data_IF_102970994562
#
_entry.id   IF_102970994562
#
_cell.length_a   1.000
_cell.length_b   1.000
_cell.length_c   1.000
_cell.angle_alpha   90.00
_cell.angle_beta   90.00
_cell.angle_gamma   90.00
#
_symmetry.space_group_name_H-M   'P 1'
#
loop_
_entity.id
_entity.type
_entity.pdbx_description
1 polymer ?
#
# COMPACT_ATOMS: atom_id res chain seq x y z
N UNK A 1 -9.00 -9.09 -10.34
CA UNK A 1 -7.69 -7.71 -10.14
C UNK A 1 -6.49 -9.05 -9.63
N UNK A 2 -5.78 -8.83 -9.76
CA UNK A 2 -4.25 -9.51 -9.04
C UNK A 2 -4.21 -8.21 -7.69
N UNK A 3 -3.92 -9.20 -6.81
CA UNK A 3 -3.27 -8.38 -5.30
C UNK A 3 -2.30 -8.75 -4.93
N UNK A 4 -1.63 -8.13 -4.35
CA UNK A 4 -0.02 -8.78 -4.22
C UNK A 4 -0.17 -8.35 -2.70
N UNK A 5 0.49 -9.19 -1.80
CA UNK A 5 0.39 -9.13 -0.05
C UNK A 5 1.87 -9.41 0.13
N UNK A 6 2.18 -8.18 0.89
CA UNK A 6 3.79 -7.94 1.35
C UNK A 6 3.41 -8.19 3.07
N UNK A 7 4.80 -9.96 3.37
CA UNK A 7 4.27 -9.49 4.81
C UNK A 7 4.97 -8.66 5.75
N UNK A 8 6.61 -7.97 5.17
CA UNK A 8 7.04 -7.20 5.60
C UNK A 8 7.80 -5.99 5.08
N UNK A 9 8.60 -5.38 5.56
CA UNK A 9 8.91 -3.74 4.34
C UNK A 9 10.12 -4.40 3.37
N UNK A 10 10.69 -5.94 3.80
CA UNK A 10 11.92 -5.87 3.01
C UNK A 10 10.86 -6.92 1.98
N UNK A 11 10.14 -7.58 1.77
CA UNK A 11 9.88 -8.34 1.06
C UNK A 11 8.86 -7.21 -0.11
N UNK A 12 8.43 -5.95 0.29
CA UNK A 12 7.55 -4.56 -0.32
C UNK A 12 8.69 -4.48 -1.48
N UNK A 13 10.07 -3.87 -0.38
CA UNK A 13 10.90 -3.19 -1.19
C UNK A 13 11.47 -3.82 -2.65
N UNK A 14 11.47 -5.59 -1.86
CA UNK A 14 12.26 -6.21 -3.48
C UNK A 14 11.22 -6.57 -4.26
N UNK A 15 9.72 -6.01 -3.97
CA UNK A 15 9.03 -6.69 -5.24
C UNK A 15 8.75 -8.16 -4.99
N UNK A 16 8.65 -8.86 -3.85
CA UNK A 16 8.70 -10.20 -3.85
C UNK A 16 7.72 -10.14 -2.95
N UNK A 17 6.31 -10.48 -3.34
CA UNK A 17 5.10 -10.85 -2.46
C UNK A 17 5.05 -11.97 -1.80
N UNK A 18 4.27 -12.15 -0.96
CA UNK A 18 4.41 -13.55 -0.03
C UNK A 18 3.13 -13.92 -0.58
N UNK A 19 2.56 -13.60 -0.94
CA UNK A 19 1.21 -14.09 -1.44
C UNK A 19 0.15 -13.31 -3.34
N UNK A 20 -0.39 -13.62 -4.23
CA UNK A 20 -0.74 -13.22 -5.44
C UNK A 20 -2.40 -13.75 -4.90
N UNK A 21 -3.39 -13.14 -4.95
CA UNK A 21 -4.94 -13.50 -5.18
C UNK A 21 -5.05 -13.09 -6.15
N UNK A 22 -6.24 -13.61 -6.91
CA UNK A 22 -6.88 -13.06 -7.64
C UNK A 22 -8.65 -12.27 -6.99
N UNK A 23 -9.03 -11.20 -7.31
CA UNK A 23 -10.16 -10.80 -6.26
C UNK A 23 -10.16 -9.52 -6.72
N UNK A 24 -11.24 -8.74 -5.77
CA UNK A 24 -11.60 -7.20 -5.50
C UNK A 24 -11.11 -6.72 -4.09
N UNK A 25 -10.33 -5.56 -3.89
CA UNK A 25 -10.31 -5.33 -2.24
C UNK A 25 -11.32 -3.96 -2.08
N UNK A 26 -11.81 -4.45 -0.99
CA UNK A 26 -12.86 -3.30 -0.23
C UNK A 26 -12.00 -3.13 1.33
N UNK A 27 -12.03 -1.27 1.83
CA UNK A 27 -11.52 -1.11 2.68
C UNK A 27 -12.81 -0.49 3.97
N UNK A 28 -12.47 -1.46 5.10
CA UNK A 28 -13.55 -1.13 6.08
C UNK A 28 -13.14 -0.11 6.51
N UNK A 29 -13.94 1.48 7.60
CA UNK A 29 -13.29 2.09 8.29
C UNK A 29 -12.69 1.62 9.55
N UNK A 30 -12.52 0.94 9.76
CA UNK A 30 -11.94 -0.11 10.91
C UNK A 30 -10.66 -0.19 10.38
N UNK A 31 -10.61 0.07 9.07
CA UNK A 31 -8.72 -0.01 8.86
C UNK A 31 -8.18 -1.69 8.28
N UNK A 32 -9.54 -2.82 8.63
CA UNK A 32 -9.51 -3.94 8.36
C UNK A 32 -9.32 -3.73 6.76
N UNK A 33 -8.67 -4.34 5.72
CA UNK A 33 -8.61 -5.01 4.53
C UNK A 33 -9.54 -5.89 4.07
N UNK A 34 -10.41 -6.06 3.46
CA UNK A 34 -11.24 -7.06 2.93
C UNK A 34 -11.08 -7.11 1.07
N UNK A 35 -11.02 -8.46 1.22
CA UNK A 35 -10.26 -9.11 -0.11
C UNK A 35 -11.48 -10.34 -0.12
N UNK A 36 -12.42 -10.39 -1.37
CA UNK A 36 -13.25 -11.37 -1.88
C UNK A 36 -12.36 -11.63 -3.06
N UNK A 37 -12.10 -12.75 -2.98
CA UNK A 37 -11.75 -13.63 -4.12
C UNK A 37 -12.90 -14.73 -4.52
N UNK A 38 -12.64 -15.39 -5.41
CA UNK A 38 -13.26 -16.74 -6.28
C UNK A 38 -12.47 -17.72 -6.82
N UNK A 39 -12.63 -18.94 -6.02
CA UNK A 39 -11.97 -20.12 -6.43
C UNK A 39 -12.88 -21.48 -6.49
N UNK A 40 -12.61 -21.86 -7.71
CA UNK A 40 -13.59 -22.70 -7.97
C UNK A 40 -15.03 -22.69 -7.81
N UNK A 41 -15.76 -21.76 -8.65
CA UNK A 41 -16.97 -21.43 -8.27
C UNK A 41 -17.69 -20.85 -6.86
N UNK A 42 -16.72 -20.36 -5.73
CA UNK A 42 -17.09 -20.48 -4.49
C UNK A 42 -16.07 -18.73 -4.43
N UNK A 43 -17.01 -18.18 -3.76
CA UNK A 43 -16.37 -16.82 -3.31
C UNK A 43 -16.01 -17.10 -1.38
N UNK A 44 -14.83 -16.56 -1.79
CA UNK A 44 -14.30 -16.42 -0.39
C UNK A 44 -13.86 -15.05 -0.05
N UNK A 45 -14.58 -14.67 1.05
CA UNK A 45 -13.96 -13.43 1.83
C UNK A 45 -13.16 -13.57 3.34
N UNK A 46 -12.19 -12.91 2.71
CA UNK A 46 -10.24 -13.16 3.40
C UNK A 46 -10.57 -11.65 3.61
N UNK A 47 -10.33 -11.39 5.35
CA UNK A 47 -10.14 -10.43 5.93
C UNK A 47 -8.99 -10.63 6.72
N UNK A 48 -8.15 -9.26 5.99
CA UNK A 48 -6.56 -9.21 6.93
C UNK A 48 -6.41 -7.82 7.57
N UNK A 49 -5.81 -8.09 8.87
CA UNK A 49 -4.92 -7.20 9.70
C UNK A 49 -4.05 -6.26 9.17
N UNK A 50 -3.64 -5.11 8.73
CA UNK A 50 -2.57 -4.22 8.40
C UNK A 50 -1.27 -4.50 9.53
N UNK A 51 -1.57 -5.15 11.14
CA UNK A 51 -0.65 -5.18 12.07
C UNK A 51 0.28 -6.69 11.38
N UNK A 52 -0.28 -7.46 10.54
CA UNK A 52 -0.12 -8.44 10.40
C UNK A 52 0.85 -8.49 9.01
N UNK A 53 0.12 -8.12 7.76
CA UNK A 53 0.81 -7.50 7.08
C UNK A 53 1.24 -6.43 6.59
N UNK A 54 2.47 -6.28 6.12
CA UNK A 54 2.88 -5.19 5.77
C UNK A 54 2.15 -3.90 4.75
N UNK A 55 2.26 -5.33 3.50
CA UNK A 55 1.57 -4.21 1.87
C UNK A 55 0.69 -4.67 1.50
N UNK A 56 -0.96 -4.40 0.58
CA UNK A 56 -0.86 -4.73 -0.33
C UNK A 56 -1.03 -3.50 -0.82
N UNK A 57 -0.85 -3.97 -2.13
CA UNK A 57 -0.78 -3.64 -3.41
C UNK A 57 -1.43 -4.31 -4.79
N UNK A 58 -2.40 -3.53 -5.49
CA UNK A 58 -3.04 -3.94 -7.09
C UNK A 58 -2.97 -2.88 -7.56
N UNK A 59 -3.70 -3.10 -9.25
CA UNK A 59 -3.59 -2.06 -10.25
C UNK A 59 -4.82 -1.77 -10.06
N UNK A 60 -4.98 -0.23 -10.69
CA UNK A 60 -5.92 0.59 -10.07
C UNK A 60 -6.67 0.22 -11.64
N UNK A 61 -8.14 0.16 -11.79
CA UNK A 61 -9.00 0.16 -12.91
C UNK A 61 -8.56 1.42 -14.63
N UNK A 62 -8.15 0.57 -15.62
CA UNK A 62 -7.55 1.92 -16.67
C UNK A 62 -8.32 2.97 -16.64
N UNK A 63 -7.63 4.30 -16.71
CA UNK A 63 -8.00 5.58 -17.08
C UNK A 63 -7.99 6.33 -15.66
N UNK A 64 -7.28 5.98 -14.67
CA UNK A 64 -7.07 6.73 -13.44
C UNK A 64 -5.97 7.89 -13.59
N UNK A 65 -6.58 8.89 -13.01
CA UNK A 65 -5.09 9.95 -13.30
C UNK A 65 -4.67 10.32 -11.53
N UNK A 66 -3.33 9.94 -11.60
CA UNK A 66 -3.00 10.41 -10.17
C UNK A 66 -2.14 12.19 -10.74
N UNK A 67 -2.52 12.86 -9.51
CA UNK A 67 -1.46 13.93 -9.26
C UNK A 67 0.15 13.46 -9.11
N UNK A 68 0.72 14.18 -10.14
CA UNK A 68 2.34 14.00 -9.76
C UNK A 68 2.97 14.53 -8.69
N UNK A 69 3.28 13.58 -7.66
CA UNK A 69 3.74 14.51 -6.71
C UNK A 69 4.94 13.63 -6.14
N UNK A 70 6.26 13.71 -5.61
CA UNK A 70 7.19 12.89 -5.22
C UNK A 70 6.57 12.36 -3.69
N UNK A 71 6.81 11.08 -3.49
CA UNK A 71 6.42 11.04 -2.35
C UNK A 71 7.60 10.09 -1.51
N UNK A 72 8.32 10.37 -0.38
CA UNK A 72 9.71 9.92 -0.17
C UNK A 72 9.36 9.26 0.79
N UNK A 73 9.54 8.10 1.68
CA UNK A 73 9.54 7.20 3.06
C UNK A 73 10.94 7.30 3.42
N UNK A 74 10.98 7.14 4.50
CA UNK A 74 11.94 7.52 5.85
C UNK A 74 11.58 6.54 6.80
N UNK A 75 12.57 5.58 7.11
CA UNK A 75 12.81 4.29 7.79
C UNK A 75 13.05 4.95 9.27
N UNK A 76 13.71 6.09 9.32
CA UNK A 76 14.75 6.52 10.59
C UNK A 76 14.31 7.72 10.92
N UNK A 77 14.72 8.11 11.69
CA UNK A 77 15.01 10.20 11.87
C UNK A 77 15.81 10.55 11.36
N UNK A 78 17.03 9.79 11.47
CA UNK A 78 18.28 10.59 10.98
C UNK A 78 18.14 10.25 9.31
N UNK A 79 17.80 9.15 8.46
CA UNK A 79 17.43 9.68 7.22
C UNK A 79 16.67 10.57 6.83
N UNK A 80 15.56 11.31 7.90
CA UNK A 80 14.60 11.95 7.31
C UNK A 80 14.96 13.38 7.19
N UNK A 81 15.98 13.72 8.78
CA UNK A 81 17.03 14.61 8.93
C UNK A 81 17.53 15.32 7.98
N UNK A 82 18.19 14.24 7.59
CA UNK A 82 19.55 14.32 6.02
C UNK A 82 18.57 14.53 4.77
N UNK A 83 17.37 14.33 4.90
CA UNK A 83 16.32 14.13 3.46
C UNK A 83 17.14 12.95 2.71
N UNK A 84 17.20 11.56 3.14
CA UNK A 84 18.18 11.11 2.69
C UNK A 84 16.91 9.59 2.62
N UNK A 85 15.99 9.73 1.63
CA UNK A 85 14.77 8.87 1.44
C UNK A 85 15.29 7.40 1.00
N UNK A 86 14.55 6.17 1.92
CA UNK A 86 15.10 4.42 1.56
C UNK A 86 14.31 3.96 0.25
N UNK A 87 12.96 5.16 0.17
CA UNK A 87 12.30 4.75 -1.38
C UNK A 87 11.98 5.91 -1.84
N UNK A 88 11.51 6.22 -2.96
CA UNK A 88 11.54 7.34 -3.53
C UNK A 88 10.77 6.72 -4.80
N UNK A 89 9.04 7.27 -5.14
CA UNK A 89 8.02 7.55 -6.21
C UNK A 89 7.34 8.50 -6.53
N UNK A 90 6.50 8.18 -7.48
CA UNK A 90 5.90 9.41 -8.01
C UNK A 90 4.27 8.63 -7.64
N UNK A 91 3.84 9.61 -7.47
CA UNK A 91 2.34 9.33 -7.14
C UNK A 91 1.48 10.10 -6.24
N UNK A 92 0.13 9.85 -5.89
CA UNK A 92 -0.39 10.82 -4.89
C UNK A 92 -0.91 9.69 -3.85
N UNK A 93 -1.40 10.86 -2.14
CA UNK A 93 -1.28 10.38 -1.23
C UNK A 93 -2.80 9.97 -0.96
N UNK A 94 -3.85 9.15 -0.46
CA UNK A 94 -5.13 8.93 -0.20
C UNK A 94 -5.16 9.56 0.82
N UNK A 95 -4.94 10.87 1.44
CA UNK A 95 -5.30 11.59 2.71
C UNK A 95 -6.22 10.31 3.66
N UNK A 96 -7.33 10.67 2.76
CA UNK A 96 -9.04 10.01 3.21
C UNK A 96 -8.75 8.84 3.78
N UNK A 97 -7.63 7.84 3.97
CA UNK A 97 -7.50 6.59 4.04
C UNK A 97 -6.70 6.63 5.15
N UNK A 98 -5.73 7.77 5.47
CA UNK A 98 -4.45 7.37 6.94
C UNK A 98 -5.05 7.21 7.84
N UNK A 99 -5.83 6.10 8.35
CA UNK A 99 -6.04 6.11 9.78
C UNK A 99 -5.04 5.35 10.41
N UNK A 100 -5.56 5.63 11.65
CA UNK A 100 -4.07 4.90 12.96
C UNK A 100 -3.52 3.81 12.24
N UNK A 101 -2.57 3.75 11.71
CA UNK A 101 -1.14 2.41 11.43
C UNK A 101 -0.92 2.37 9.84
N UNK A 102 -1.78 2.85 9.03
CA UNK A 102 -1.34 2.68 7.34
C UNK A 102 -1.33 4.03 6.53
N UNK A 103 -0.75 4.07 5.68
CA UNK A 103 -1.41 5.13 4.52
C UNK A 103 -1.17 4.53 3.30
N UNK A 104 -2.16 5.78 2.60
CA UNK A 104 -1.96 4.81 0.96
C UNK A 104 -2.04 5.68 0.00
N UNK A 105 -1.49 5.23 -1.35
CA UNK A 105 -1.20 6.27 -1.99
C UNK A 105 -1.66 5.43 -3.44
N UNK A 106 -1.09 5.78 -4.61
CA UNK A 106 -1.14 5.50 -5.96
C UNK A 106 -0.36 5.98 -6.77
N UNK A 107 0.49 5.24 -7.63
CA UNK A 107 1.82 5.68 -8.14
C UNK A 107 1.05 5.87 -9.27
N UNK A 108 1.66 7.02 -10.14
CA UNK A 108 1.68 7.40 -11.37
C UNK A 108 1.41 5.96 -12.55
N UNK A 109 2.12 4.89 -12.58
CA UNK A 109 1.69 3.54 -13.06
C UNK A 109 0.34 2.95 -12.95
N UNK A 110 -0.56 3.36 -11.92
CA UNK A 110 -1.58 3.38 -11.40
C UNK A 110 -1.61 1.89 -10.32
N UNK A 111 -0.87 1.97 -10.13
CA UNK A 111 -1.04 1.02 -8.75
C UNK A 111 -1.09 1.45 -7.50
N UNK A 112 -2.70 1.06 -7.00
CA UNK A 112 -2.79 1.35 -5.22
C UNK A 112 -1.95 0.16 -4.30
N UNK A 113 -0.84 1.51 -3.64
CA UNK A 113 -0.65 0.87 -2.25
C UNK A 113 -1.26 1.02 -0.71
N UNK A 114 -1.55 -0.01 -0.56
CA UNK A 114 -1.72 0.11 1.16
C UNK A 114 -0.46 -0.29 2.26
N UNK A 115 0.24 0.59 2.82
CA UNK A 115 1.40 0.09 3.35
C UNK A 115 1.27 0.61 5.31
N UNK A 116 1.77 -0.62 5.72
CA UNK A 116 1.84 0.04 7.65
C UNK A 116 2.85 0.44 7.52
N UNK A 117 2.44 1.53 8.67
CA UNK A 117 3.04 2.34 9.30
C UNK A 117 4.55 2.06 10.32
N UNK A 118 3.99 0.31 10.70
CA UNK A 118 5.06 0.12 11.77
C UNK A 118 6.49 0.20 11.81
N UNK A 119 6.75 0.04 10.72
CA UNK A 119 8.29 0.27 10.10
C UNK A 119 8.84 0.98 9.67
N UNK A 120 7.77 2.53 9.71
CA UNK A 120 8.18 3.96 8.71
C UNK A 120 8.23 5.21 9.40
N UNK A 121 8.93 5.59 9.91
CA UNK A 121 9.20 6.96 10.66
C UNK A 121 8.35 8.06 9.95
N UNK A 122 8.72 8.11 8.83
CA UNK A 122 7.59 9.52 7.93
C UNK A 122 7.72 8.77 6.59
N UNK A 123 6.29 9.60 5.79
CA UNK A 123 6.30 9.97 5.00
C UNK A 123 6.06 11.21 4.37
N UNK A 124 7.26 11.54 3.32
CA UNK A 124 6.71 13.08 3.22
C UNK A 124 6.16 13.27 1.37
N UNK A 125 5.54 14.44 1.05
CA UNK A 125 5.09 14.86 -0.16
C UNK A 125 5.09 16.25 -0.14
N UNK A 126 5.21 16.68 -1.40
CA UNK A 126 4.74 18.24 -1.87
C UNK A 126 3.23 18.40 -1.98
N UNK A 127 2.84 19.53 -1.23
CA UNK A 127 1.30 19.93 -1.17
C UNK A 127 0.98 20.98 -2.24
#
# INVERSE_FOLDING_TARGET
MEIYIYKDYSEWNSDSPSEVLEGNVEFLRNGTVVIDTTYDYKSYRQMLSMDKIFAIVYQMPAGFMTFHREINVYETMEAWKESNPQVTFEGEICEDQCTAGYVTFITTEGYKQIISLNKIFAVTYER
#
